data_IF_486258496475
#
_entry.id   IF_486258496475
#
_cell.length_a   1.000
_cell.length_b   1.000
_cell.length_c   1.000
_cell.angle_alpha   90.00
_cell.angle_beta   90.00
_cell.angle_gamma   90.00
#
_symmetry.space_group_name_H-M   'P 1'
#
loop_
_entity.id
_entity.type
_entity.pdbx_description
1 polymer ?
#
# COMPACT_ATOMS: atom_id res chain seq x y z
N UNK A 1 11.99 -14.24 9.58
CA UNK A 1 11.53 -12.59 8.15
C UNK A 1 12.14 -13.21 7.07
N UNK A 2 11.39 -13.24 6.53
CA UNK A 2 10.96 -13.32 5.01
C UNK A 2 12.45 -13.12 4.09
N UNK A 3 12.74 -14.00 3.51
CA UNK A 3 14.44 -13.35 2.62
C UNK A 3 14.46 -12.44 1.92
N UNK A 4 12.94 -12.23 1.05
CA UNK A 4 12.81 -10.87 0.16
C UNK A 4 12.57 -9.57 0.90
N UNK A 5 12.08 -9.22 1.59
CA UNK A 5 12.10 -8.59 2.53
C UNK A 5 13.07 -8.02 3.04
N UNK A 6 13.91 -8.86 3.85
CA UNK A 6 15.41 -8.48 4.13
C UNK A 6 16.12 -7.74 2.98
N UNK A 7 16.14 -8.29 2.00
CA UNK A 7 16.76 -7.83 0.40
C UNK A 7 16.53 -6.44 0.04
N UNK A 8 15.36 -6.38 0.46
CA UNK A 8 14.71 -5.16 -0.02
C UNK A 8 15.11 -4.18 0.78
N UNK A 9 14.86 -4.55 2.29
CA UNK A 9 15.42 -3.11 3.23
C UNK A 9 16.76 -2.84 3.13
N UNK A 10 17.35 -3.76 3.03
CA UNK A 10 19.54 -3.87 2.37
C UNK A 10 19.42 -2.66 1.10
N UNK A 11 18.34 -3.06 0.10
CA UNK A 11 18.63 -1.98 -0.87
C UNK A 11 17.89 -1.09 -0.56
N UNK A 12 16.89 -1.01 -0.34
CA UNK A 12 16.33 0.82 0.15
C UNK A 12 17.20 1.35 0.72
N UNK A 13 17.79 0.89 2.07
CA UNK A 13 18.98 1.75 2.35
C UNK A 13 20.19 2.21 1.68
N UNK A 14 20.33 1.01 0.39
CA UNK A 14 21.90 1.28 -0.50
C UNK A 14 21.20 2.60 -1.39
N UNK A 15 19.69 2.62 -1.51
CA UNK A 15 19.04 3.47 -2.65
C UNK A 15 19.11 4.64 -1.89
N UNK A 16 19.49 4.91 -0.53
CA UNK A 16 18.97 6.57 -0.23
C UNK A 16 17.28 6.32 0.21
N UNK A 17 16.69 5.11 -0.02
CA UNK A 17 15.66 5.66 0.73
C UNK A 17 15.39 5.83 2.57
N UNK A 18 14.33 6.46 2.85
CA UNK A 18 14.41 6.49 4.15
C UNK A 18 13.09 5.22 4.88
N UNK A 19 14.13 4.46 4.96
CA UNK A 19 13.43 3.10 5.69
C UNK A 19 13.88 2.84 7.66
N UNK A 20 12.44 2.59 8.64
CA UNK A 20 13.00 2.20 9.64
C UNK A 20 12.80 1.36 10.06
N UNK A 21 13.51 0.37 10.40
CA UNK A 21 12.96 -1.24 11.33
C UNK A 21 12.61 -0.81 12.23
N UNK A 22 11.39 -1.67 12.54
CA UNK A 22 10.42 -1.98 13.59
C UNK A 22 11.31 -2.25 14.82
N UNK A 23 11.16 -1.58 16.22
CA UNK A 23 12.28 -1.73 17.10
C UNK A 23 11.03 -2.33 18.28
N UNK A 24 9.70 -2.82 17.73
CA UNK A 24 8.71 -3.41 18.63
C UNK A 24 8.52 -4.66 18.38
N UNK A 25 8.37 -6.14 18.87
CA UNK A 25 7.97 -7.67 18.56
C UNK A 25 6.67 -7.59 18.24
N UNK A 26 5.45 -6.68 18.53
CA UNK A 26 4.27 -7.08 18.12
C UNK A 26 3.74 -6.12 16.82
N UNK A 27 3.26 -6.53 16.01
CA UNK A 27 2.56 -5.74 14.71
C UNK A 27 0.72 -5.86 15.23
N UNK A 28 0.56 -4.85 15.68
CA UNK A 28 -0.81 -4.26 16.32
C UNK A 28 -1.69 -3.14 15.01
N UNK A 29 -2.50 -3.86 14.38
CA UNK A 29 -3.33 -3.10 13.45
C UNK A 29 -4.86 -2.34 14.00
N UNK A 30 -5.01 -1.16 13.79
CA UNK A 30 -6.34 -0.63 14.46
C UNK A 30 -7.89 -2.01 13.73
N UNK A 31 -8.57 -2.20 14.79
CA UNK A 31 -9.97 -2.72 14.40
C UNK A 31 -10.47 -2.60 13.25
N UNK A 32 -10.48 -1.71 12.90
CA UNK A 32 -11.21 -1.04 11.90
C UNK A 32 -10.91 -1.83 10.26
N UNK A 33 -9.12 -1.98 10.16
CA UNK A 33 -8.51 -2.52 9.01
C UNK A 33 -8.48 -3.92 9.43
N UNK A 34 -8.57 -4.88 10.33
CA UNK A 34 -8.88 -6.29 10.57
C UNK A 34 -9.99 -6.80 10.24
N UNK A 35 -11.32 -5.86 10.46
CA UNK A 35 -12.75 -5.98 10.09
C UNK A 35 -12.90 -5.79 8.79
N UNK A 36 -12.26 -4.62 7.94
CA UNK A 36 -12.43 -4.72 6.84
C UNK A 36 -12.07 -5.82 5.54
N UNK A 37 -10.52 -6.16 6.32
CA UNK A 37 -10.08 -6.81 5.15
C UNK A 37 -9.61 -8.20 6.54
N UNK A 38 -10.62 -9.36 6.19
CA UNK A 38 -10.83 -10.13 7.12
C UNK A 38 -9.08 -11.17 6.83
N UNK A 39 -8.41 -11.35 5.95
CA UNK A 39 -6.99 -12.14 5.37
C UNK A 39 -6.41 -11.46 4.71
N UNK A 40 -5.61 -10.88 4.99
CA UNK A 40 -4.31 -9.69 4.36
C UNK A 40 -3.17 -10.91 4.51
N UNK A 41 -2.20 -11.06 3.30
CA UNK A 41 -1.48 -12.15 3.38
C UNK A 41 -0.38 -11.80 4.17
N UNK A 42 -0.04 -13.31 4.61
CA UNK A 42 0.70 -13.38 5.78
C UNK A 42 2.47 -12.28 5.46
N UNK A 43 2.79 -12.41 3.89
CA UNK A 43 3.84 -11.59 3.71
C UNK A 43 3.73 -10.02 3.58
N UNK A 44 2.89 -9.71 3.52
CA UNK A 44 2.31 -8.32 3.77
C UNK A 44 2.54 -7.90 5.51
N UNK A 45 1.53 -8.61 6.39
CA UNK A 45 1.88 -8.88 7.86
C UNK A 45 3.41 -8.98 7.92
N UNK A 46 4.22 -9.98 7.47
CA UNK A 46 5.96 -9.86 7.73
C UNK A 46 6.52 -9.00 7.75
N UNK A 47 6.32 -8.21 6.61
CA UNK A 47 6.87 -6.81 6.13
C UNK A 47 6.05 -5.57 7.43
N UNK A 48 4.76 -5.20 7.26
CA UNK A 48 4.76 -4.29 8.93
C UNK A 48 5.13 -4.45 10.30
N UNK A 49 5.77 -6.03 10.60
CA UNK A 49 6.22 -6.46 11.50
C UNK A 49 7.55 -5.97 11.26
N UNK A 50 8.46 -5.56 10.54
CA UNK A 50 10.04 -5.21 10.72
C UNK A 50 10.36 -3.90 9.98
N UNK A 51 9.13 -3.12 9.35
CA UNK A 51 9.11 -1.89 8.83
C UNK A 51 8.15 -0.92 9.51
N UNK A 52 8.65 0.14 10.22
CA UNK A 52 8.00 1.00 10.73
C UNK A 52 7.84 2.35 9.55
N UNK A 53 8.44 2.62 8.74
CA UNK A 53 8.41 3.71 7.55
C UNK A 53 9.49 3.34 6.43
N UNK A 54 8.98 3.30 5.70
CA UNK A 54 9.53 3.29 4.32
C UNK A 54 8.76 4.00 3.30
N UNK A 55 9.88 5.28 2.29
CA UNK A 55 9.39 6.06 1.99
C UNK A 55 10.72 6.78 0.96
N UNK A 56 10.47 6.61 -0.21
CA UNK A 56 11.33 7.07 -0.99
C UNK A 56 12.43 8.05 -0.89
N UNK A 57 13.56 8.57 -2.02
CA UNK A 57 14.32 9.51 -1.35
C UNK A 57 13.88 11.34 -1.39
N UNK A 58 12.62 11.04 -2.63
CA UNK A 58 11.75 12.30 -3.07
C UNK A 58 10.32 12.64 -1.91
N UNK A 59 10.99 11.94 -1.02
CA UNK A 59 9.45 11.67 0.00
C UNK A 59 7.89 11.44 -0.79
N UNK A 60 7.78 11.32 -1.97
CA UNK A 60 6.49 11.67 -2.90
C UNK A 60 6.02 10.41 -2.60
N UNK A 61 7.08 8.96 -2.70
CA UNK A 61 6.66 7.74 -2.50
C UNK A 61 6.48 6.90 -1.43
N UNK A 62 5.53 6.30 -0.63
CA UNK A 62 5.88 5.71 0.73
C UNK A 62 4.71 4.39 0.66
N UNK A 63 5.27 3.27 1.56
CA UNK A 63 4.57 2.36 1.93
C UNK A 63 3.66 2.84 2.95
N UNK A 64 2.67 1.84 2.69
CA UNK A 64 1.55 2.55 4.33
C UNK A 64 2.02 1.49 5.73
N UNK A 65 2.77 1.90 6.56
CA UNK A 65 3.06 0.85 7.94
C UNK A 65 1.85 1.05 8.47
N UNK A 66 2.14 0.04 9.62
CA UNK A 66 1.63 0.06 11.15
C UNK A 66 1.30 1.53 11.17
N UNK A 67 2.01 2.60 11.33
CA UNK A 67 1.46 4.26 11.78
C UNK A 67 0.34 4.63 10.93
N UNK A 68 -0.05 4.85 9.70
CA UNK A 68 -0.54 5.19 8.81
C UNK A 68 -1.79 4.16 8.86
N UNK A 69 -1.44 3.41 9.41
CA UNK A 69 -3.28 2.30 9.11
C UNK A 69 -4.16 2.51 10.86
N UNK A 70 -2.98 2.99 11.82
CA UNK A 70 -3.33 3.26 13.14
C UNK A 70 -3.83 4.83 12.98
N UNK A 71 -3.95 5.24 11.81
CA UNK A 71 -3.69 6.41 11.57
C UNK A 71 -2.83 7.99 13.00
N UNK A 72 -1.85 7.19 13.55
CA UNK A 72 -0.83 7.35 14.47
C UNK A 72 0.25 8.15 14.11
N UNK A 73 0.35 7.72 12.36
CA UNK A 73 1.84 8.53 11.64
C UNK A 73 1.01 10.45 11.57
N UNK A 74 1.95 11.11 11.45
CA UNK A 74 1.87 12.80 11.08
C UNK A 74 1.64 12.80 9.75
N UNK A 75 1.46 11.97 8.57
CA UNK A 75 0.97 11.96 7.69
C UNK A 75 -0.31 13.01 7.27
N UNK A 76 -0.24 13.64 6.31
CA UNK A 76 -1.70 14.91 5.72
C UNK A 76 -2.09 13.72 4.86
N UNK A 77 -1.78 12.66 4.63
CA UNK A 77 -2.60 11.39 3.65
C UNK A 77 -3.05 10.29 4.54
N UNK A 78 -4.02 10.05 4.75
CA UNK A 78 -4.87 8.85 5.17
C UNK A 78 -4.32 7.68 4.63
N UNK A 79 -4.45 6.62 5.26
CA UNK A 79 -3.75 4.97 4.30
C UNK A 79 -5.36 4.84 3.26
N UNK A 80 -6.06 5.34 3.36
CA UNK A 80 -7.11 5.29 2.18
C UNK A 80 -7.55 6.36 1.69
N UNK A 81 -6.47 7.60 1.33
CA UNK A 81 -6.77 8.77 1.30
C UNK A 81 -7.87 8.80 -0.62
N UNK A 82 -7.01 7.82 -1.55
CA UNK A 82 -7.90 7.96 -2.46
C UNK A 82 -9.18 7.09 -3.02
N UNK A 83 -9.62 6.05 -2.23
CA UNK A 83 -10.68 5.69 -1.92
C UNK A 83 -11.41 7.04 -0.92
N UNK A 84 -11.22 8.24 -0.71
CA UNK A 84 -12.38 9.14 -0.02
C UNK A 84 -12.04 10.38 -1.01
N UNK A 85 -11.09 10.40 -2.01
CA UNK A 85 -11.00 11.51 -2.97
C UNK A 85 -12.15 10.79 -4.47
N UNK A 86 -11.93 9.43 -4.23
CA UNK A 86 -13.15 8.69 -5.21
C UNK A 86 -14.70 9.20 -5.06
N UNK A 87 -14.81 9.02 -3.25
CA UNK A 87 -16.12 9.03 -2.84
C UNK A 87 -16.42 10.70 -2.99
N UNK A 88 -15.74 11.55 -3.09
CA UNK A 88 -15.78 12.71 -2.77
C UNK A 88 -16.24 13.35 -4.73
N UNK A 89 -15.66 12.52 -5.22
CA UNK A 89 -15.82 12.73 -6.75
C UNK A 89 -17.34 12.15 -7.09
N UNK A 90 -17.58 11.22 -6.44
CA UNK A 90 -19.09 10.63 -6.26
C UNK A 90 -20.21 11.63 -5.96
N UNK A 91 -20.10 12.40 -5.31
CA UNK A 91 -20.90 13.63 -4.76
C UNK A 91 -22.13 13.38 -3.78
N UNK A 92 -23.43 12.80 -4.70
CA UNK A 92 -24.67 12.49 -4.10
C UNK A 92 -24.77 11.54 -4.90
N UNK A 93 -24.73 10.39 -5.92
CA UNK A 93 -24.02 9.35 -6.36
C UNK A 93 -24.26 7.81 -5.28
N UNK A 94 -25.31 8.00 -4.88
CA UNK A 94 -25.19 6.50 -3.54
C UNK A 94 -24.69 4.99 -4.18
N UNK A 95 -24.83 4.89 -5.79
CA UNK A 95 -24.67 4.26 -6.35
C UNK A 95 -23.38 3.71 -6.41
N UNK A 96 -23.02 4.75 -7.42
CA UNK A 96 -21.34 5.11 -7.41
C UNK A 96 -20.77 4.62 -5.94
N UNK A 97 -20.89 5.84 -5.25
CA UNK A 97 -20.69 5.62 -3.89
C UNK A 97 -20.36 4.17 -3.52
N UNK A 98 -21.07 3.45 -3.83
CA UNK A 98 -21.06 1.78 -3.44
C UNK A 98 -19.91 0.95 -3.70
N UNK A 99 -20.25 1.30 -5.33
CA UNK A 99 -19.11 0.57 -5.60
C UNK A 99 -18.10 0.80 -5.86
N UNK A 100 -17.31 2.24 -5.42
CA UNK A 100 -16.45 2.41 -4.58
C UNK A 100 -16.06 1.72 -3.58
N UNK A 101 -16.53 1.82 -2.69
CA UNK A 101 -16.55 1.26 -1.51
C UNK A 101 -16.37 -0.39 -1.21
N UNK A 102 -17.02 -1.12 -2.25
CA UNK A 102 -17.47 -2.22 -2.62
C UNK A 102 -15.54 -2.87 -3.56
N UNK A 103 -15.46 -1.85 -4.13
CA UNK A 103 -13.82 -2.27 -4.71
C UNK A 103 -12.74 -2.06 -3.37
N UNK A 104 -12.65 -1.05 -3.06
CA UNK A 104 -11.58 -0.52 -1.72
C UNK A 104 -11.87 -1.77 -0.65
N UNK A 105 -13.01 -2.53 -0.43
CA UNK A 105 -13.04 -3.74 0.92
C UNK A 105 -12.55 -5.05 0.01
N UNK A 106 -12.05 -5.04 -1.56
CA UNK A 106 -11.33 -5.98 -1.82
C UNK A 106 -9.96 -5.49 -2.37
N UNK A 107 -9.48 -4.68 -2.51
CA UNK A 107 -7.81 -4.22 -2.45
C UNK A 107 -7.15 -3.45 -1.64
N UNK A 108 -6.77 -4.03 -0.74
CA UNK A 108 -6.37 -3.67 0.38
C UNK A 108 -5.19 -2.68 -0.32
N UNK A 109 -4.54 -0.71 -0.22
CA UNK A 109 -3.61 -0.25 -0.20
C UNK A 109 -2.73 -0.43 0.64
N UNK A 110 -1.26 -0.66 -0.39
CA UNK A 110 0.15 -0.77 0.66
C UNK A 110 0.92 0.18 0.21
N UNK A 111 1.17 0.86 -1.01
CA UNK A 111 2.01 2.00 -1.81
C UNK A 111 1.09 3.03 -1.90
N UNK A 112 1.63 4.21 -1.64
CA UNK A 112 1.16 5.40 -2.07
C UNK A 112 1.94 6.48 -2.36
N UNK A 113 1.37 7.41 -3.49
CA UNK A 113 2.60 8.27 -4.13
C UNK A 113 1.70 9.39 -4.53
N UNK A 114 2.54 10.29 -4.81
CA UNK A 114 2.35 11.80 -5.25
C UNK A 114 3.03 12.42 -6.45
N UNK A 115 4.42 11.22 -6.73
CA UNK A 115 5.27 11.47 -7.66
C UNK A 115 4.14 11.69 -9.02
N UNK A 116 5.00 13.00 -9.93
CA UNK A 116 4.08 12.53 -11.25
C UNK A 116 2.57 13.11 -11.14
N UNK A 117 1.58 12.68 -9.82
CA UNK A 117 0.25 12.66 -9.94
C UNK A 117 -0.15 11.59 -8.85
N UNK A 118 -1.07 11.49 -8.54
CA UNK A 118 -1.73 10.12 -7.52
C UNK A 118 -1.89 8.82 -7.90
N UNK A 119 -1.30 8.20 -7.42
CA UNK A 119 -1.06 6.98 -8.03
C UNK A 119 -0.71 6.04 -6.25
N UNK A 120 -1.38 4.58 -6.82
CA UNK A 120 -1.37 3.71 -5.34
C UNK A 120 -0.67 2.21 -6.23
N UNK A 121 -0.38 1.31 -5.14
CA UNK A 121 -0.22 -0.06 -5.35
C UNK A 121 -1.41 -0.91 -3.98
N UNK A 122 -1.76 -1.71 -4.40
CA UNK A 122 -2.73 -2.55 -3.69
C UNK A 122 -2.43 -3.78 -4.13
N UNK A 123 -2.59 -4.63 -2.52
CA UNK A 123 -2.92 -6.67 -2.80
C UNK A 123 -4.45 -6.27 -2.73
N UNK A 124 -4.97 -7.02 -4.15
CA UNK A 124 -5.50 -7.71 -5.00
C UNK A 124 -5.94 -9.14 -3.51
N UNK A 125 -7.29 -9.26 -3.03
CA UNK A 125 -7.65 -10.28 -1.64
C UNK A 125 -9.06 -10.95 -2.27
N UNK A 126 -9.29 -10.75 -4.02
CA UNK A 126 -10.46 -11.36 -4.61
C UNK A 126 -9.73 -12.52 -4.92
N UNK A 127 -9.74 -12.42 -6.51
CA UNK A 127 -10.07 -13.82 -7.25
C UNK A 127 -8.09 -13.45 -7.73
N UNK A 128 -7.48 -12.84 -7.59
CA UNK A 128 -5.81 -13.04 -7.85
C UNK A 128 -5.40 -12.96 -6.29
N UNK A 129 -6.24 -13.39 -5.26
CA UNK A 129 -5.33 -13.65 -4.05
C UNK A 129 -3.89 -12.94 -3.63
N UNK A 130 -3.25 -11.93 -3.61
CA UNK A 130 -2.25 -11.55 -3.18
C UNK A 130 -1.49 -10.77 -4.34
N UNK A 131 -1.93 -11.05 -5.41
CA UNK A 131 -1.54 -9.85 -6.56
C UNK A 131 -1.34 -8.44 -6.37
N UNK A 132 -0.22 -7.62 -6.68
CA UNK A 132 -0.42 -6.38 -6.44
C UNK A 132 -0.98 -5.48 -8.03
N UNK A 133 -1.55 -5.06 -7.75
CA UNK A 133 -2.44 -4.06 -8.89
C UNK A 133 -2.03 -2.40 -8.18
N UNK A 134 -2.12 -1.43 -9.32
CA UNK A 134 -1.79 -0.36 -9.44
C UNK A 134 -2.77 0.43 -9.94
N UNK A 135 -3.19 1.51 -8.97
CA UNK A 135 -4.15 2.66 -10.05
C UNK A 135 -3.45 4.05 -9.90
N UNK A 136 -4.27 4.69 -10.80
CA UNK A 136 -3.91 6.04 -10.76
C UNK A 136 -4.85 7.12 -10.79
N UNK A 137 -4.88 8.20 -10.71
CA UNK A 137 -6.13 9.44 -10.77
C UNK A 137 -6.37 9.15 -12.14
N UNK A 138 -7.48 9.68 -13.16
CA UNK A 138 -8.77 10.38 -12.05
C UNK A 138 -9.48 9.14 -11.30
N UNK A 139 -9.19 7.83 -12.27
CA UNK A 139 -9.81 6.54 -12.49
C UNK A 139 -9.19 5.44 -11.24
N UNK A 140 -9.04 5.82 -9.71
CA UNK A 140 -8.21 4.69 -9.19
C UNK A 140 -9.01 3.48 -8.85
N UNK A 141 -9.89 2.81 -9.12
CA UNK A 141 -10.42 1.86 -9.31
C UNK A 141 -10.41 0.98 -10.51
N UNK A 142 -9.26 2.11 -11.64
CA UNK A 142 -9.12 0.94 -13.10
C UNK A 142 -7.85 0.95 -13.04
N UNK A 143 -7.50 -0.50 -12.30
CA UNK A 143 -5.99 -0.74 -12.40
C UNK A 143 -5.36 -2.00 -13.13
N UNK A 144 -3.91 -1.88 -13.37
CA UNK A 144 -4.00 -3.03 -13.91
C UNK A 144 -2.36 -4.19 -13.33
N UNK A 145 -2.46 -5.06 -13.03
CA UNK A 145 -2.13 -6.35 -12.77
C UNK A 145 -0.42 -5.95 -12.87
N UNK A 146 0.22 -5.83 -11.78
CA UNK A 146 1.74 -5.21 -11.67
C UNK A 146 2.55 -6.53 -11.33
N UNK A 147 2.47 -7.24 -10.57
CA UNK A 147 3.10 -8.50 -9.68
C UNK A 147 2.45 -9.40 -9.34
N UNK A 148 2.30 -10.91 -9.04
CA UNK A 148 1.56 -11.83 -8.42
C UNK A 148 1.89 -12.29 -7.21
N UNK A 149 2.91 -11.51 -6.39
CA UNK A 149 2.82 -11.39 -4.98
C UNK A 149 3.34 -10.42 -4.65
N UNK A 150 3.68 -9.51 -2.74
CA UNK A 150 4.60 -8.80 -2.54
C UNK A 150 5.80 -9.07 -2.99
N UNK A 151 6.26 -10.28 -2.91
CA UNK A 151 7.91 -10.77 -3.35
C UNK A 151 8.07 -10.19 -4.53
N UNK A 152 7.62 -10.93 -5.79
CA UNK A 152 8.07 -10.36 -6.94
C UNK A 152 7.39 -8.90 -7.25
N UNK A 153 6.93 -8.11 -6.44
CA UNK A 153 6.36 -6.65 -6.44
C UNK A 153 8.32 -5.78 -5.82
N UNK A 154 8.20 -6.57 -4.97
CA UNK A 154 10.13 -5.81 -4.40
C UNK A 154 11.08 -6.34 -5.06
N UNK A 155 10.92 -7.74 -5.40
CA UNK A 155 12.29 -7.54 -6.61
C UNK A 155 11.99 -6.78 -8.31
N UNK A 156 10.92 -6.43 -8.41
CA UNK A 156 10.62 -5.51 -9.21
C UNK A 156 11.00 -4.34 -9.36
N UNK A 157 10.83 -4.20 -7.92
CA UNK A 157 10.99 -2.49 -7.33
C UNK A 157 12.79 -2.23 -7.32
N UNK A 158 13.41 -3.29 -6.82
CA UNK A 158 14.78 -3.23 -6.85
C UNK A 158 15.39 -3.42 -7.86
N UNK A 159 14.77 -3.84 -8.88
CA UNK A 159 15.42 -4.35 -10.55
C UNK A 159 14.91 -2.38 -11.58
N UNK A 160 14.46 -2.00 -10.50
CA UNK A 160 13.98 -0.99 -11.26
C UNK A 160 12.76 -0.95 -13.01
N UNK A 161 12.19 -2.33 -12.44
CA UNK A 161 11.34 -3.04 -13.69
C UNK A 161 10.08 -2.05 -13.55
N UNK A 162 9.47 -1.45 -12.22
CA UNK A 162 8.75 -0.66 -12.22
C UNK A 162 9.11 0.30 -11.34
N UNK A 163 8.50 1.95 -11.65
CA UNK A 163 8.42 3.07 -11.09
C UNK A 163 7.88 3.52 -10.65
N UNK A 164 7.76 4.62 -9.29
CA UNK A 164 6.96 5.26 -8.76
C UNK A 164 7.05 6.54 -9.95
N UNK A 165 6.24 6.95 -10.49
CA UNK A 165 5.70 7.31 -11.69
C UNK A 165 6.28 9.46 -11.29
#
# INVERSE_FOLDING_TARGET
MNKKIGEFIIWANENGWDITPKSGFQLNLDSSILSRYKEIPNEYLDFLSVVEKCMTPNEETWFICENEFNNSSDSAFKWNEYELLSLEAAMDDTIWKSEITAWWDNYLPIVMSVDGGYSFYAIDLTNDKGAIVRGYEPEFEEVDKVANSLEEFLELIMSSSIGFQ
#
